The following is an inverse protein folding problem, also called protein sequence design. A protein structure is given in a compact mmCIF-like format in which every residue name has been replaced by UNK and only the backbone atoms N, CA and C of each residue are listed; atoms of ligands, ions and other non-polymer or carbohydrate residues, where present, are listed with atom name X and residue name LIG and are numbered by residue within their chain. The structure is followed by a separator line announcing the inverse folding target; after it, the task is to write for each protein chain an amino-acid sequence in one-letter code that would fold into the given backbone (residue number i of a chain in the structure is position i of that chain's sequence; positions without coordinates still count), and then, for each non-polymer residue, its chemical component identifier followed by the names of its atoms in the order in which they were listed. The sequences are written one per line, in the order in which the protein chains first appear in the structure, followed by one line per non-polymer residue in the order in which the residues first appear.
data_IF_565177639462
#
_entry.id   IF_565177639462
#
_cell.length_a   1.000
_cell.length_b   1.000
_cell.length_c   1.000
_cell.angle_alpha   90.00
_cell.angle_beta   90.00
_cell.angle_gamma   90.00
#
_symmetry.space_group_name_H-M   'P 1'
#
loop_
_entity.id
_entity.type
_entity.pdbx_description
1 polymer ?
#
# COMPACT_ATOMS: atom_id res chain seq x y z
N UNK A 1 -17.43 5.42 1.51
CA UNK A 1 -18.10 3.80 2.51
C UNK A 1 -17.51 4.15 3.66
N UNK A 2 -18.23 3.32 4.63
CA UNK A 2 -17.55 3.35 6.25
C UNK A 2 -16.83 1.80 6.40
N UNK A 3 -15.28 2.28 6.82
CA UNK A 3 -14.25 1.04 6.84
C UNK A 3 -14.99 0.50 8.23
N UNK A 4 -15.12 -0.65 8.05
CA UNK A 4 -15.62 -1.99 9.17
C UNK A 4 -16.52 -2.86 9.13
N UNK A 5 -15.85 -3.73 7.91
CA UNK A 5 -16.44 -5.43 7.56
C UNK A 5 -15.01 -5.96 6.78
N UNK A 6 -14.05 -5.43 6.67
CA UNK A 6 -12.99 -6.24 5.59
C UNK A 6 -11.33 -5.91 6.42
N UNK A 7 -11.02 -5.38 7.37
CA UNK A 7 -9.97 -4.98 7.85
C UNK A 7 -9.59 -5.99 8.61
N UNK A 8 -8.02 -6.40 8.19
CA UNK A 8 -7.85 -8.14 8.86
C UNK A 8 -6.88 -7.40 9.98
N UNK A 9 -7.06 -8.29 11.28
CA UNK A 9 -6.43 -7.84 12.50
C UNK A 9 -5.15 -8.40 12.22
N UNK A 10 -3.79 -8.01 12.22
CA UNK A 10 -2.74 -8.14 12.15
C UNK A 10 -1.92 -8.09 13.25
N UNK A 11 -0.87 -9.09 13.73
CA UNK A 11 0.19 -8.89 14.75
C UNK A 11 1.27 -7.86 13.97
N UNK A 12 2.47 -7.84 15.34
CA UNK A 12 3.75 -7.49 15.04
C UNK A 12 4.70 -8.27 14.72
N UNK A 13 5.81 -8.09 13.65
CA UNK A 13 5.57 -7.12 12.73
C UNK A 13 5.09 -7.27 11.72
N UNK A 14 4.26 -5.58 11.23
CA UNK A 14 3.43 -5.81 10.15
C UNK A 14 4.01 -5.96 8.76
N UNK A 15 4.02 -7.11 7.61
CA UNK A 15 4.64 -7.11 6.96
C UNK A 15 4.07 -6.97 5.77
N UNK A 16 3.97 -6.25 4.33
CA UNK A 16 2.94 -5.91 3.36
C UNK A 16 3.95 -6.84 2.07
N UNK A 17 3.22 -7.50 1.88
CA UNK A 17 3.19 -8.33 0.73
C UNK A 17 2.49 -8.15 -0.70
N UNK A 18 2.94 -8.42 -1.77
CA UNK A 18 2.13 -8.41 -2.69
C UNK A 18 2.91 -9.12 -4.30
N UNK A 19 1.94 -10.22 -4.75
CA UNK A 19 1.89 -10.44 -6.27
C UNK A 19 2.84 -9.95 -6.73
N UNK A 20 4.22 -10.62 -7.32
CA UNK A 20 4.82 -9.61 -9.10
C UNK A 20 3.72 -9.25 -9.86
N UNK A 21 3.87 -8.08 -10.40
CA UNK A 21 2.97 -7.85 -11.65
C UNK A 21 3.68 -7.92 -12.86
N UNK A 22 3.10 -9.08 -13.66
CA UNK A 22 3.66 -9.49 -14.58
C UNK A 22 2.77 -9.82 -16.06
N UNK A 23 1.42 -9.43 -16.25
CA UNK A 23 0.85 -9.09 -16.91
C UNK A 23 0.63 -8.00 -16.90
N UNK A 24 -0.37 -7.64 -18.36
CA UNK A 24 -1.03 -5.99 -18.57
C UNK A 24 -2.35 -6.69 -18.70
N UNK A 25 -3.50 -5.64 -18.54
CA UNK A 25 -4.75 -5.78 -18.50
C UNK A 25 -5.12 -6.13 -20.16
N UNK A 26 -5.81 -7.13 -20.01
CA UNK A 26 -5.95 -7.96 -21.79
C UNK A 26 -6.75 -6.67 -22.68
N UNK A 27 -7.53 -5.74 -22.08
CA UNK A 27 -8.27 -4.58 -23.17
C UNK A 27 -7.83 -3.56 -22.74
N UNK A 28 -7.41 -3.20 -21.82
CA UNK A 28 -6.48 -2.09 -21.33
C UNK A 28 -4.95 -1.72 -21.17
N UNK A 29 -4.39 -2.75 -21.02
CA UNK A 29 -2.96 -2.77 -21.38
C UNK A 29 -2.04 -2.47 -21.85
N UNK A 30 -1.66 -1.63 -22.82
CA UNK A 30 -0.97 -2.46 -23.99
C UNK A 30 -0.13 -1.11 -23.71
N UNK A 31 0.96 -1.14 -22.54
CA UNK A 31 2.08 -0.22 -22.44
C UNK A 31 2.54 0.16 -24.09
N UNK A 32 3.14 1.57 -24.11
CA UNK A 32 3.47 1.61 -25.29
C UNK A 32 3.20 0.38 -26.78
N UNK A 33 2.20 0.17 -26.69
CA UNK A 33 1.67 -0.69 -27.58
C UNK A 33 1.79 -1.89 -27.75
N UNK A 34 2.56 -2.71 -26.24
CA UNK A 34 3.45 -3.68 -26.28
C UNK A 34 2.43 -4.95 -25.42
N UNK A 35 2.39 -5.87 -25.40
CA UNK A 35 1.77 -7.14 -24.21
C UNK A 35 3.17 -6.86 -22.91
N UNK A 36 4.19 -6.61 -23.24
CA UNK A 36 5.65 -7.32 -22.43
C UNK A 36 5.57 -5.97 -20.98
N UNK A 37 5.17 -6.37 -20.13
CA UNK A 37 5.16 -5.01 -19.11
C UNK A 37 6.60 -5.35 -18.11
N UNK A 38 7.19 -4.09 -18.10
CA UNK A 38 8.23 -3.54 -17.71
C UNK A 38 8.00 -3.06 -16.18
N UNK A 39 7.99 -3.23 -15.02
CA UNK A 39 7.51 -2.91 -14.07
C UNK A 39 9.08 -1.84 -13.78
N UNK A 40 9.04 -0.67 -13.08
CA UNK A 40 10.26 0.24 -12.92
C UNK A 40 10.01 0.61 -11.57
N UNK A 41 9.19 0.48 -10.96
CA UNK A 41 9.29 0.70 -9.22
C UNK A 41 8.01 0.23 -9.02
N UNK A 42 7.55 -0.32 -7.94
CA UNK A 42 7.05 -0.14 -6.52
C UNK A 42 7.02 0.65 -5.78
N UNK A 43 5.65 1.36 -5.23
CA UNK A 43 5.86 2.22 -4.09
C UNK A 43 4.79 1.61 -3.08
N UNK A 44 5.15 1.43 -1.82
CA UNK A 44 4.29 1.53 -0.61
C UNK A 44 4.02 2.45 -0.01
N UNK A 45 3.10 2.96 0.18
CA UNK A 45 1.86 3.72 0.82
C UNK A 45 1.17 3.08 1.96
N UNK A 46 1.42 3.77 3.44
CA UNK A 46 0.47 3.35 3.93
C UNK A 46 0.10 4.56 5.08
N UNK A 47 -1.44 4.88 5.45
CA UNK A 47 -1.92 6.04 5.67
C UNK A 47 -2.60 5.76 6.78
N UNK A 48 -2.50 6.62 7.66
CA UNK A 48 -3.65 6.71 9.24
C UNK A 48 -4.17 7.92 9.84
N UNK A 49 -5.25 7.99 10.07
CA UNK A 49 -5.90 8.92 10.96
C UNK A 49 -5.64 9.59 12.11
N UNK A 50 -4.73 10.22 12.91
CA UNK A 50 -4.87 10.42 14.09
C UNK A 50 -5.51 11.96 14.66
N UNK A 51 -6.11 11.41 15.83
CA UNK A 51 -7.06 12.67 16.53
C UNK A 51 -6.22 13.01 17.36
N UNK A 52 -5.78 14.21 17.47
CA UNK A 52 -5.10 15.46 18.71
C UNK A 52 -6.20 15.74 19.57
N UNK A 53 -5.47 15.82 21.23
CA UNK A 53 -5.66 15.86 22.26
C UNK A 53 -7.14 17.40 22.39
N UNK A 54 -7.01 18.11 21.64
CA UNK A 54 -8.05 19.20 20.85
C UNK A 54 -8.78 19.00 19.92
N UNK A 55 -8.90 17.49 19.94
CA UNK A 55 -10.34 17.27 18.68
C UNK A 55 -9.78 17.27 17.55
N UNK A 56 -8.85 17.80 17.28
CA UNK A 56 -8.62 17.85 15.66
C UNK A 56 -8.10 16.22 14.69
N UNK A 57 -8.11 16.09 13.87
CA UNK A 57 -8.09 15.22 13.45
C UNK A 57 -6.93 15.31 11.95
N UNK A 58 -5.71 14.27 11.82
CA UNK A 58 -4.75 14.74 10.67
C UNK A 58 -4.61 13.18 9.85
N UNK A 59 -4.40 13.40 8.89
CA UNK A 59 -4.41 12.25 7.94
C UNK A 59 -2.35 11.89 8.23
N UNK A 60 -1.69 11.03 8.57
CA UNK A 60 -0.62 10.74 8.62
C UNK A 60 -0.10 9.56 7.00
N UNK A 61 0.78 9.49 6.89
CA UNK A 61 1.12 9.25 5.14
C UNK A 61 2.49 8.63 5.75
N UNK A 62 2.82 7.29 5.41
CA UNK A 62 4.22 7.05 5.30
C UNK A 62 4.23 6.53 3.86
N UNK A 63 5.21 7.03 3.34
CA UNK A 63 5.11 6.52 1.72
C UNK A 63 7.19 6.27 1.18
N UNK A 64 6.92 5.01 0.42
CA UNK A 64 8.24 4.70 -0.04
C UNK A 64 8.54 4.04 -1.19
N UNK A 65 9.55 4.62 -1.93
CA UNK A 65 9.84 3.33 -3.55
C UNK A 65 10.45 2.72 -3.45
N UNK A 66 10.39 1.55 -3.61
CA UNK A 66 10.91 -0.05 -4.14
C UNK A 66 11.50 -0.02 -5.38
N UNK A 67 12.79 -0.68 -5.79
CA UNK A 67 13.26 -1.35 -6.96
C UNK A 67 12.18 -2.49 -7.29
N UNK A 68 11.96 -2.13 -8.65
CA UNK A 68 10.98 -3.50 -9.04
C UNK A 68 11.19 -4.89 -8.56
N UNK A 69 12.35 -5.56 -8.10
CA UNK A 69 12.43 -6.86 -7.92
C UNK A 69 11.68 -6.74 -6.35
N UNK A 70 11.47 -5.86 -5.57
CA UNK A 70 10.85 -6.12 -4.21
C UNK A 70 9.15 -6.16 -4.27
N UNK A 71 8.84 -7.25 -3.72
CA UNK A 71 7.54 -7.54 -3.32
C UNK A 71 6.71 -7.72 -2.06
N UNK A 72 7.44 -7.11 -1.12
CA UNK A 72 7.31 -7.26 0.61
C UNK A 72 7.98 -6.14 1.20
N UNK A 73 7.46 -5.71 1.97
CA UNK A 73 8.21 -4.93 3.06
C UNK A 73 7.72 -4.36 4.33
N UNK A 74 8.09 -4.52 5.17
CA UNK A 74 7.91 -4.19 6.95
C UNK A 74 8.12 -2.37 7.22
N UNK A 75 6.57 -2.98 7.73
CA UNK A 75 6.37 -1.14 7.59
C UNK A 75 6.64 -0.68 9.24
N UNK A 76 7.67 0.89 9.16
CA UNK A 76 8.31 1.00 10.53
C UNK A 76 7.39 0.61 11.69
N UNK A 77 7.58 0.12 12.94
CA UNK A 77 7.02 0.53 14.17
C UNK A 77 6.52 1.19 14.56
N UNK A 78 7.42 2.95 14.68
CA UNK A 78 7.46 3.71 15.08
C UNK A 78 5.82 4.70 14.54
N UNK A 79 5.88 4.21 13.06
CA UNK A 79 4.94 4.35 12.28
C UNK A 79 3.40 3.90 12.79
N UNK A 80 3.56 2.55 13.02
CA UNK A 80 2.46 1.73 13.12
C UNK A 80 2.36 2.03 14.78
N UNK A 81 2.79 2.73 16.20
CA UNK A 81 2.48 3.29 16.74
C UNK A 81 1.82 4.49 17.08
N UNK A 82 1.05 4.92 15.89
CA UNK A 82 0.88 6.22 15.52
C UNK A 82 -1.07 6.18 15.86
N UNK A 83 -1.63 4.78 15.91
CA UNK A 83 -2.84 4.31 15.54
C UNK A 83 -2.83 2.94 15.52
N UNK A 84 -4.32 2.35 15.56
CA UNK A 84 -4.67 0.92 15.48
C UNK A 84 -5.60 0.72 14.48
N UNK A 85 -5.70 1.72 13.26
CA UNK A 85 -5.96 1.31 11.86
C UNK A 85 -5.13 1.73 11.26
N UNK A 86 -5.19 0.64 9.97
CA UNK A 86 -4.47 1.52 8.89
C UNK A 86 -5.22 1.58 7.26
N UNK A 87 -4.72 1.91 6.55
CA UNK A 87 -4.95 1.79 5.26
C UNK A 87 -3.75 1.73 4.39
N UNK A 88 -3.74 0.82 3.78
CA UNK A 88 -2.46 0.61 2.58
C UNK A 88 -2.41 0.45 0.98
N UNK A 89 -1.79 1.32 0.45
CA UNK A 89 -1.96 1.13 -1.10
C UNK A 89 -0.76 0.62 -1.66
N UNK A 90 -0.37 -0.11 -2.82
CA UNK A 90 0.68 -0.84 -3.30
C UNK A 90 0.81 -0.35 -5.03
N UNK A 91 1.46 0.50 -5.21
CA UNK A 91 1.11 0.84 -6.88
C UNK A 91 2.53 0.27 -7.37
N UNK A 92 2.43 -0.30 -8.37
CA UNK A 92 2.76 -1.21 -9.49
C UNK A 92 3.18 0.41 -10.63
N UNK A 93 4.15 0.78 -11.06
CA UNK A 93 4.46 1.65 -12.33
C UNK A 93 5.32 1.26 -13.15
N UNK A 94 4.85 1.08 -14.05
CA UNK A 94 5.49 0.58 -15.65
C UNK A 94 6.58 2.18 -15.92
N UNK A 95 7.63 1.45 -17.04
CA UNK A 95 8.48 2.75 -17.67
C UNK A 95 7.11 4.08 -18.16
N UNK A 96 6.52 3.59 -18.65
CA UNK A 96 5.07 5.25 -19.49
C UNK A 96 4.55 5.60 -18.20
N UNK A 97 5.11 5.02 -16.58
CA UNK A 97 4.39 6.07 -15.60
C UNK A 97 2.90 5.36 -15.58
N UNK A 98 2.43 4.48 -16.27
CA UNK A 98 1.19 3.96 -15.87
C UNK A 98 1.23 3.13 -14.71
N UNK A 99 -0.05 3.26 -13.83
CA UNK A 99 0.00 2.89 -12.92
C UNK A 99 -0.93 1.80 -12.69
N UNK A 100 -0.87 0.89 -11.56
CA UNK A 100 -2.11 -0.29 -11.22
C UNK A 100 -1.71 0.00 -9.87
N UNK A 101 -2.52 -0.23 -9.05
CA UNK A 101 -2.59 -0.25 -7.33
C UNK A 101 -3.38 -1.69 -6.54
N UNK A 102 -2.60 -1.98 -5.82
CA UNK A 102 -3.94 -2.99 -4.67
C UNK A 102 -4.07 -2.16 -3.78
N UNK A 103 -5.10 -1.92 -2.49
CA UNK A 103 -5.33 -1.42 -1.67
C UNK A 103 -5.98 -1.94 -0.53
N UNK A 104 -6.03 -2.32 0.73
CA UNK A 104 -6.92 -2.62 1.71
C UNK A 104 -6.26 -1.89 3.17
N UNK A 105 -6.74 -2.49 4.06
CA UNK A 105 -7.01 -1.83 5.39
C UNK A 105 -6.24 -2.75 6.20
N UNK A 106 -6.29 -2.59 7.32
CA UNK A 106 -5.61 -3.77 8.44
C UNK A 106 -5.73 -3.25 9.88
N UNK A 107 -6.01 -3.95 10.62
CA UNK A 107 -6.36 -3.20 12.28
C UNK A 107 -4.91 -3.75 13.13
N UNK A 108 -4.11 -3.28 14.33
CA UNK A 108 -3.48 -3.56 15.14
C UNK A 108 -3.81 -4.12 16.13
N UNK A 109 -3.69 -5.47 16.35
CA UNK A 109 -4.34 -6.08 17.45
C UNK A 109 -3.53 -5.38 18.66
N UNK A 110 -4.33 -4.70 19.83
CA UNK A 110 -3.58 -4.59 21.11
C UNK A 110 -3.16 -5.50 21.50
N UNK A 111 -2.39 -6.03 21.80
CA UNK A 111 -1.47 -6.70 23.03
C UNK A 111 -2.28 -6.45 24.61
#
# INVERSE_FOLDING_TARGET
EEPGYDAVEVEHPVVISWPAVTKTHPELGYPQGSSDIHIYNYQVVVETDITLDNGDEFATVFSTVLPPGVTSMTIPSEFLSQSDEFKFEVLAREESFNQTAVESCFLLDAD
#
